data_IF_243767946564
#
_entry.id   IF_243767946564
#
_cell.length_a   1.000
_cell.length_b   1.000
_cell.length_c   1.000
_cell.angle_alpha   90.00
_cell.angle_beta   90.00
_cell.angle_gamma   90.00
#
_symmetry.space_group_name_H-M   'P 1'
#
loop_
_entity.id
_entity.type
_entity.pdbx_description
1 polymer ?
#
# COMPACT_ATOMS: atom_id res chain seq x y z
N UNK A 1 -16.46 4.08 1.50
CA UNK A 1 -15.44 3.65 0.58
C UNK A 1 -14.65 4.13 -0.38
N UNK A 2 -15.24 4.87 -1.39
CA UNK A 2 -14.89 5.71 -2.50
C UNK A 2 -14.05 6.64 -2.15
N UNK A 3 -13.58 7.04 -0.70
CA UNK A 3 -12.22 8.40 0.14
C UNK A 3 -11.23 7.09 -0.15
N UNK A 4 -11.80 6.33 0.22
CA UNK A 4 -10.40 5.19 0.23
C UNK A 4 -9.80 4.63 -0.70
N UNK A 5 -10.36 3.93 -2.01
CA UNK A 5 -10.64 3.92 -3.34
C UNK A 5 -8.98 5.27 -3.82
N UNK A 6 -10.17 6.45 -3.72
CA UNK A 6 -9.45 7.65 -4.22
C UNK A 6 -8.14 8.28 -3.13
N UNK A 7 -7.97 7.40 -2.09
CA UNK A 7 -6.56 7.45 -1.03
C UNK A 7 -5.59 6.48 -1.53
N UNK A 8 -5.98 5.43 -1.49
CA UNK A 8 -4.94 4.08 -1.50
C UNK A 8 -5.31 3.57 -2.98
N UNK A 9 -5.96 4.13 -4.29
CA UNK A 9 -6.13 3.35 -5.18
C UNK A 9 -4.72 4.25 -6.11
N UNK A 10 -4.81 3.32 -7.05
CA UNK A 10 -3.74 4.56 -8.61
C UNK A 10 -4.47 5.99 -8.49
N UNK A 11 -3.73 6.43 -9.03
CA UNK A 11 -3.66 7.93 -9.20
C UNK A 11 -2.97 7.99 -11.21
N UNK A 12 -3.28 8.77 -11.88
CA UNK A 12 -3.07 8.81 -13.41
C UNK A 12 -1.67 9.11 -13.48
N UNK A 13 -1.00 9.78 -11.96
CA UNK A 13 0.33 10.37 -12.12
C UNK A 13 1.47 9.29 -11.25
N UNK A 14 0.37 8.56 -11.11
CA UNK A 14 1.68 7.30 -10.22
C UNK A 14 2.11 6.65 -11.05
N UNK A 15 3.63 6.67 -10.35
CA UNK A 15 4.91 5.75 -11.07
C UNK A 15 5.35 4.46 -11.05
N UNK A 16 4.87 4.13 -9.65
CA UNK A 16 4.76 3.02 -8.97
C UNK A 16 3.31 2.56 -8.36
N UNK A 17 3.30 1.15 -8.96
CA UNK A 17 1.99 0.30 -8.42
C UNK A 17 1.98 -0.62 -7.80
N UNK A 18 1.05 -1.11 -6.92
CA UNK A 18 1.19 -2.17 -6.53
C UNK A 18 0.02 -3.56 -6.65
N UNK A 19 0.35 -4.37 -7.16
CA UNK A 19 -0.83 -4.86 -7.32
C UNK A 19 -0.90 -6.35 -6.38
N UNK A 20 -2.57 -6.32 -5.67
CA UNK A 20 -2.49 -8.00 -4.87
C UNK A 20 -3.64 -8.82 -6.03
N UNK A 21 -3.35 -9.67 -6.15
CA UNK A 21 -4.76 -10.82 -6.54
C UNK A 21 -4.80 -12.02 -5.53
N UNK A 22 -6.21 -11.79 -5.08
CA UNK A 22 -6.97 -12.59 -4.76
C UNK A 22 -7.01 -14.32 -5.54
N UNK A 23 -6.93 -15.55 -4.92
CA UNK A 23 -7.63 -16.63 -5.45
C UNK A 23 -6.54 -16.59 -6.88
N UNK A 24 -5.25 -16.76 -6.81
CA UNK A 24 -4.30 -17.22 -7.95
C UNK A 24 -3.18 -17.89 -7.76
N UNK A 25 -3.50 -19.32 -6.78
CA UNK A 25 -2.49 -20.46 -6.49
C UNK A 25 -1.74 -20.60 -7.71
N UNK A 26 -1.86 -20.54 -8.63
CA UNK A 26 -1.00 -20.46 -10.37
C UNK A 26 -0.07 -19.52 -11.01
N UNK A 27 -0.85 -18.25 -10.03
CA UNK A 27 -0.06 -17.03 -10.71
C UNK A 27 -0.46 -16.87 -12.16
N UNK A 28 -1.16 -17.10 -12.64
CA UNK A 28 -1.67 -17.22 -13.88
C UNK A 28 -2.57 -15.71 -14.17
N UNK A 29 -3.27 -15.28 -13.11
CA UNK A 29 -4.09 -13.78 -12.75
C UNK A 29 -2.71 -12.98 -12.67
N UNK A 30 -1.83 -13.16 -12.05
CA UNK A 30 -0.49 -12.25 -12.05
C UNK A 30 0.50 -12.06 -12.99
N UNK A 31 0.60 -12.82 -14.14
CA UNK A 31 1.11 -12.90 -15.10
C UNK A 31 0.46 -11.88 -16.22
N UNK A 32 -0.63 -12.05 -15.93
CA UNK A 32 -1.86 -11.38 -17.46
C UNK A 32 -1.90 -9.92 -16.72
N UNK A 33 -2.12 -9.64 -15.13
CA UNK A 33 -2.24 -8.36 -15.36
C UNK A 33 -0.74 -7.55 -15.29
N UNK A 34 0.56 -8.23 -15.33
CA UNK A 34 1.74 -7.88 -15.64
C UNK A 34 1.96 -7.43 -16.88
N UNK A 35 1.34 -8.44 -17.78
CA UNK A 35 1.44 -8.16 -19.56
C UNK A 35 0.65 -6.49 -19.50
N UNK A 36 -0.63 -6.05 -18.86
CA UNK A 36 -0.98 -4.76 -19.01
C UNK A 36 -0.31 -3.65 -18.43
N UNK A 37 0.78 -3.56 -17.48
CA UNK A 37 1.28 -2.90 -16.98
C UNK A 37 2.23 -2.48 -17.62
N UNK A 38 2.54 -1.15 -18.14
CA UNK A 38 4.08 -0.84 -19.01
C UNK A 38 4.85 -0.37 -17.81
N UNK A 39 5.42 -1.26 -17.51
CA UNK A 39 6.46 -0.97 -16.13
C UNK A 39 7.70 -2.38 -15.98
N UNK A 40 8.41 -2.02 -15.25
CA UNK A 40 9.26 -3.31 -14.29
C UNK A 40 9.09 -3.97 -13.21
N UNK A 41 8.50 -5.00 -13.35
CA UNK A 41 8.42 -5.64 -11.77
C UNK A 41 10.07 -5.30 -11.13
N UNK A 42 9.62 -5.04 -9.71
CA UNK A 42 10.67 -5.26 -9.12
C UNK A 42 9.94 -6.20 -7.62
N UNK A 43 11.35 -6.60 -7.37
CA UNK A 43 10.96 -7.67 -6.29
C UNK A 43 10.09 -6.74 -4.69
N UNK A 44 9.30 -7.22 -4.00
CA UNK A 44 8.67 -6.58 -3.03
C UNK A 44 9.11 -6.24 -1.70
N UNK A 45 10.64 -6.82 -1.82
CA UNK A 45 11.71 -6.37 -0.72
C UNK A 45 12.12 -4.84 -1.17
N UNK A 46 11.97 -4.15 -2.21
CA UNK A 46 12.29 -2.42 -2.31
C UNK A 46 11.12 -2.06 -1.96
N UNK A 47 9.95 -2.39 -1.44
CA UNK A 47 8.85 -1.80 -0.73
C UNK A 47 9.43 -0.50 -0.26
N UNK A 48 9.90 -0.75 0.77
CA UNK A 48 10.41 0.47 2.01
C UNK A 48 11.03 1.64 1.04
N UNK A 49 11.85 0.91 -0.07
CA UNK A 49 12.63 2.23 -1.00
C UNK A 49 11.47 3.01 -1.92
N UNK A 50 10.14 2.76 -1.57
CA UNK A 50 9.24 3.31 -2.86
C UNK A 50 8.12 3.86 -2.03
N UNK A 51 8.37 3.53 -0.77
CA UNK A 51 7.18 4.21 0.56
C UNK A 51 7.57 5.26 0.96
N UNK A 52 6.50 6.68 0.67
CA UNK A 52 6.32 8.26 1.30
C UNK A 52 5.57 7.40 2.81
N UNK A 53 7.03 7.67 3.48
CA UNK A 53 6.36 7.64 5.08
C UNK A 53 6.25 8.80 5.51
N UNK A 54 6.54 10.05 4.85
CA UNK A 54 5.40 11.69 5.18
C UNK A 54 4.05 11.41 4.93
N UNK A 55 3.60 10.39 3.35
CA UNK A 55 2.15 10.54 3.11
C UNK A 55 1.53 9.69 3.97
N UNK A 56 2.05 8.64 4.31
CA UNK A 56 1.56 7.42 5.52
C UNK A 56 1.33 8.35 6.59
N UNK A 57 2.49 8.98 7.17
CA UNK A 57 1.86 9.61 8.38
C UNK A 57 0.97 10.53 8.43
N UNK A 58 0.60 11.34 7.16
CA UNK A 58 -0.63 12.42 7.03
C UNK A 58 -2.08 11.63 6.80
N UNK A 59 -1.84 10.38 5.79
CA UNK A 59 -2.88 9.71 5.91
C UNK A 59 -3.45 8.78 7.02
N UNK A 60 -2.64 8.43 8.14
CA UNK A 60 -3.29 7.91 9.24
C UNK A 60 -3.08 8.67 10.76
N UNK A 61 -2.75 10.25 10.36
CA UNK A 61 -2.51 10.62 11.68
C UNK A 61 -1.53 10.28 12.34
N UNK A 62 -0.40 9.57 12.14
CA UNK A 62 0.53 9.63 12.97
C UNK A 62 1.23 10.19 13.75
N UNK A 63 1.52 10.16 15.18
CA UNK A 63 2.26 11.52 15.86
C UNK A 63 3.54 11.21 15.62
N UNK A 64 4.47 12.32 15.42
CA UNK A 64 5.90 12.10 15.47
C UNK A 64 6.70 11.67 16.50
N UNK A 65 6.15 11.88 17.75
CA UNK A 65 6.27 10.97 18.84
C UNK A 65 6.26 9.34 18.77
N UNK A 66 5.89 9.28 17.60
CA UNK A 66 5.30 7.66 18.02
C UNK A 66 6.61 7.04 17.17
N UNK A 67 6.93 7.64 16.26
CA UNK A 67 7.86 7.56 15.15
C UNK A 67 9.22 6.26 15.43
N UNK A 68 9.35 5.12 16.17
CA UNK A 68 9.94 4.38 15.87
C UNK A 68 9.45 3.11 14.82
N UNK A 69 10.40 2.62 14.14
CA UNK A 69 10.01 1.36 12.66
C UNK A 69 9.41 0.33 13.30
N UNK A 70 9.31 0.13 14.26
CA UNK A 70 8.81 -1.19 14.85
C UNK A 70 7.09 -0.63 15.57
N UNK A 71 7.42 0.63 16.04
CA UNK A 71 5.94 0.83 16.42
C UNK A 71 5.32 1.93 15.71
N UNK A 72 5.46 1.98 14.30
CA UNK A 72 4.13 3.01 13.24
C UNK A 72 4.08 1.23 12.59
N UNK A 73 4.11 0.43 12.18
CA UNK A 73 3.47 -0.55 11.67
C UNK A 73 2.48 -0.86 12.84
N UNK A 74 2.67 -1.57 14.04
CA UNK A 74 1.85 -1.45 15.16
C UNK A 74 0.67 -0.36 15.16
N UNK A 75 0.69 0.95 14.89
CA UNK A 75 -0.25 1.99 14.93
C UNK A 75 -0.92 1.72 13.43
N UNK A 76 -0.11 1.47 12.37
CA UNK A 76 -0.82 1.46 11.04
C UNK A 76 -1.93 0.30 11.07
N UNK A 77 -1.53 -0.73 12.12
CA UNK A 77 -2.33 -2.09 12.00
C UNK A 77 -3.56 -1.57 12.90
N UNK A 78 -3.24 -1.37 14.14
CA UNK A 78 -4.55 -0.64 15.02
C UNK A 78 -5.14 0.09 14.06
N UNK A 79 -5.51 1.02 13.48
CA UNK A 79 -5.91 1.56 12.58
C UNK A 79 -6.84 1.51 11.36
N UNK A 80 -5.80 0.21 11.23
CA UNK A 80 -6.96 -0.26 9.83
C UNK A 80 -7.98 -1.62 10.20
N UNK A 81 -7.69 -2.23 11.55
CA UNK A 81 -8.42 -2.95 12.69
C UNK A 81 -9.73 -2.24 12.83
N UNK A 82 -9.14 -1.20 13.84
CA UNK A 82 -10.33 -0.14 14.06
C UNK A 82 -10.74 0.92 13.42
N UNK A 83 -10.54 0.79 11.99
CA UNK A 83 -11.72 1.63 11.09
C UNK A 83 -12.94 1.35 11.01
N UNK A 84 -12.94 -0.24 11.25
CA UNK A 84 -14.45 -0.79 11.46
C UNK A 84 -15.42 -0.24 12.58
N UNK A 85 -14.41 -0.36 13.64
CA UNK A 85 -14.98 -0.09 14.80
C UNK A 85 -15.27 1.05 15.57
N UNK A 86 -15.72 2.09 14.43
CA UNK A 86 -16.20 3.45 15.27
C UNK A 86 -17.03 3.74 13.94
#
# INVERSE_FOLDING_TARGET
VLESLLTFGIAEDSRNVLVGIFDDENGEKMVKVAKKIDGKPVPITNLPELVDYERIKKIYKVKESEYNNETISDAIITRIATKNCI
#
